data_IF_002036900039
#
_entry.id   IF_002036900039
#
_cell.length_a   1.000
_cell.length_b   1.000
_cell.length_c   1.000
_cell.angle_alpha   90.00
_cell.angle_beta   90.00
_cell.angle_gamma   90.00
#
_symmetry.space_group_name_H-M   'P 1'
#
loop_
_entity.id
_entity.type
_entity.pdbx_description
1 polymer ?
#
# COMPACT_ATOMS: atom_id res chain seq x y z
N UNK A 1 -3.19 -11.31 -14.84
CA UNK A 1 -2.85 -10.32 -14.32
C UNK A 1 -2.95 -9.41 -14.38
N UNK A 2 -3.84 -8.41 -13.98
CA UNK A 2 -4.73 -6.86 -13.77
C UNK A 2 -3.10 -5.84 -14.00
N UNK A 3 -2.59 -5.70 -15.20
CA UNK A 3 -2.07 -4.29 -14.89
C UNK A 3 -2.31 -3.29 -13.40
N UNK A 4 -1.48 -2.62 -12.70
CA UNK A 4 -1.34 -1.52 -12.04
C UNK A 4 -0.33 -0.48 -12.15
N UNK A 5 -0.75 0.41 -12.42
CA UNK A 5 -0.12 1.91 -12.58
C UNK A 5 0.18 2.61 -11.28
N UNK A 6 1.63 2.69 -11.14
CA UNK A 6 2.17 3.06 -10.17
C UNK A 6 2.49 5.18 -10.64
N UNK A 7 1.89 6.16 -10.13
CA UNK A 7 2.47 6.93 -10.56
C UNK A 7 3.26 8.30 -9.68
N UNK A 8 4.10 9.00 -10.03
CA UNK A 8 5.09 9.60 -9.89
C UNK A 8 4.32 10.68 -8.46
N UNK A 9 4.86 10.79 -8.02
CA UNK A 9 3.98 12.21 -6.53
C UNK A 9 5.20 13.81 -7.01
N UNK A 10 4.98 14.89 -6.54
CA UNK A 10 5.55 15.98 -6.43
C UNK A 10 6.59 16.24 -5.86
N UNK A 11 6.20 15.50 -4.80
CA UNK A 11 7.29 15.56 -3.27
C UNK A 11 8.30 14.53 -3.41
N UNK A 12 9.69 14.40 -4.24
CA UNK A 12 10.78 13.05 -4.29
C UNK A 12 10.59 12.26 -3.07
N UNK A 13 10.34 13.05 -2.31
CA UNK A 13 10.75 12.09 -0.55
C UNK A 13 9.20 11.15 -0.37
N UNK A 14 8.15 11.86 -1.05
CA UNK A 14 6.59 10.70 -0.80
C UNK A 14 6.49 9.94 -2.33
N UNK A 15 7.75 10.19 -3.27
CA UNK A 15 7.29 9.94 -4.71
C UNK A 15 7.44 8.60 -4.85
N UNK A 16 6.54 7.55 -4.66
CA UNK A 16 6.96 5.59 -4.70
C UNK A 16 7.92 5.48 -6.43
N UNK A 17 7.89 6.17 -7.52
CA UNK A 17 8.43 5.99 -8.42
C UNK A 17 9.84 6.44 -8.56
N UNK A 18 10.18 7.58 -8.06
CA UNK A 18 11.68 7.89 -7.59
C UNK A 18 12.24 6.89 -6.12
N UNK A 19 11.24 6.56 -5.54
CA UNK A 19 11.93 5.46 -4.22
C UNK A 19 12.38 4.05 -4.96
N UNK A 20 11.09 3.61 -6.06
CA UNK A 20 11.89 2.83 -6.87
C UNK A 20 13.20 2.46 -7.84
N UNK A 21 13.13 3.83 -8.58
CA UNK A 21 14.51 3.90 -9.34
C UNK A 21 15.82 4.11 -8.36
N UNK A 22 15.43 4.61 -7.22
CA UNK A 22 16.85 4.99 -6.06
C UNK A 22 16.78 3.22 -5.80
N UNK A 23 15.88 2.55 -5.35
CA UNK A 23 16.27 1.01 -4.98
C UNK A 23 17.01 0.09 -5.99
N UNK A 24 16.20 0.26 -7.22
CA UNK A 24 16.74 -0.79 -8.36
C UNK A 24 17.82 -0.57 -8.59
N UNK A 25 18.30 0.53 -8.63
CA UNK A 25 19.95 1.04 -9.04
C UNK A 25 20.69 0.31 -8.30
N UNK A 26 20.11 0.30 -6.83
CA UNK A 26 21.15 -0.74 -6.11
C UNK A 26 21.67 -2.19 -6.01
N UNK A 27 19.64 -2.44 -6.66
CA UNK A 27 19.97 -4.29 -6.75
C UNK A 27 20.15 -4.76 -8.13
N UNK A 28 19.98 -3.81 -9.11
CA UNK A 28 19.65 -4.25 -10.54
C UNK A 28 20.91 -4.93 -11.31
N UNK A 29 21.89 -5.27 -10.44
CA UNK A 29 22.90 -6.34 -10.76
C UNK A 29 22.81 -7.81 -10.59
N UNK A 30 21.62 -8.09 -10.24
CA UNK A 30 21.20 -9.61 -9.29
C UNK A 30 19.55 -9.83 -9.80
N UNK A 31 19.72 -11.21 -10.48
CA UNK A 31 18.36 -11.68 -10.45
C UNK A 31 17.97 -12.11 -9.58
N UNK A 32 16.40 -12.31 -9.03
CA UNK A 32 16.01 -12.57 -8.61
C UNK A 32 14.57 -13.31 -8.70
N UNK A 33 14.42 -14.41 -9.10
CA UNK A 33 13.53 -15.23 -9.80
C UNK A 33 12.83 -16.11 -9.26
N UNK A 34 11.39 -15.91 -8.54
CA UNK A 34 10.89 -17.15 -7.91
C UNK A 34 9.95 -17.83 -9.21
N UNK A 35 9.58 -19.46 -9.17
CA UNK A 35 8.37 -20.30 -9.75
C UNK A 35 7.27 -19.83 -8.90
N UNK A 36 6.27 -19.43 -9.72
CA UNK A 36 4.68 -19.44 -9.13
C UNK A 36 3.86 -20.25 -8.33
N UNK A 37 3.62 -20.72 -7.60
CA UNK A 37 3.59 -21.81 -6.76
C UNK A 37 2.10 -22.29 -7.54
N UNK A 38 1.33 -21.24 -8.54
CA UNK A 38 -0.39 -21.47 -8.68
C UNK A 38 0.36 -22.16 -10.39
N UNK A 39 1.36 -21.55 -11.07
CA UNK A 39 1.72 -21.53 -12.20
C UNK A 39 3.06 -21.93 -12.42
N UNK A 40 3.50 -23.12 -12.59
CA UNK A 40 5.06 -23.55 -12.40
C UNK A 40 5.35 -23.31 -13.96
N UNK A 41 5.20 -23.09 -14.48
CA UNK A 41 5.41 -22.21 -16.10
C UNK A 41 6.25 -21.00 -15.96
N UNK A 42 5.30 -20.09 -15.11
CA UNK A 42 5.19 -18.97 -14.61
C UNK A 42 6.41 -18.35 -13.86
N UNK A 43 7.26 -17.63 -13.87
CA UNK A 43 8.35 -17.55 -13.49
C UNK A 43 8.34 -15.65 -13.13
N UNK A 44 8.18 -15.51 -11.95
CA UNK A 44 7.90 -14.11 -11.62
C UNK A 44 9.45 -13.34 -10.66
N UNK A 45 9.54 -12.45 -11.12
CA UNK A 45 10.87 -11.04 -10.85
C UNK A 45 10.43 -10.57 -9.45
N UNK A 46 11.14 -10.80 -8.24
CA UNK A 46 10.72 -10.67 -7.14
C UNK A 46 11.61 -8.97 -7.19
N UNK A 47 10.64 -8.46 -6.58
CA UNK A 47 10.45 -6.74 -6.62
C UNK A 47 11.24 -6.69 -5.19
N UNK A 48 10.74 -6.52 -4.05
CA UNK A 48 11.70 -6.55 -2.34
C UNK A 48 12.15 -7.68 -2.49
N UNK A 49 13.80 -7.37 -1.53
CA UNK A 49 14.70 -8.54 -1.74
C UNK A 49 15.58 -8.12 -0.57
N UNK A 50 15.98 -8.71 0.09
CA UNK A 50 16.92 -9.16 1.06
C UNK A 50 18.12 -7.78 0.86
N UNK A 51 18.64 -7.25 1.75
CA UNK A 51 19.31 -6.26 1.46
C UNK A 51 20.68 -6.73 2.09
N UNK A 52 20.94 -7.77 2.79
CA UNK A 52 22.77 -8.81 2.63
C UNK A 52 22.79 -9.24 1.81
N UNK A 53 21.57 -10.32 0.88
CA UNK A 53 21.01 -10.81 -0.07
C UNK A 53 20.31 -10.50 -0.90
N UNK A 54 21.14 -10.25 -1.95
CA UNK A 54 19.79 -9.60 -3.54
C UNK A 54 19.10 -10.71 -4.23
N UNK A 55 19.82 -11.81 -4.03
CA UNK A 55 19.01 -13.23 -4.58
C UNK A 55 17.87 -13.48 -4.46
N UNK A 56 17.87 -13.44 -2.86
CA UNK A 56 16.52 -13.64 -1.75
C UNK A 56 15.56 -12.84 -2.08
N UNK A 57 14.18 -13.39 -2.59
CA UNK A 57 13.13 -12.31 -1.73
C UNK A 57 12.84 -12.19 -0.85
N UNK A 58 12.53 -11.05 -0.48
CA UNK A 58 11.74 -10.55 0.97
C UNK A 58 10.54 -11.13 1.23
N UNK A 59 10.43 -12.20 2.84
CA UNK A 59 9.28 -12.84 3.01
C UNK A 59 8.22 -11.97 3.51
N UNK A 60 7.19 -12.21 3.41
CA UNK A 60 5.67 -11.22 4.22
C UNK A 60 5.67 -10.85 5.64
N UNK A 61 6.19 -12.18 6.64
CA UNK A 61 6.91 -12.14 7.95
C UNK A 61 8.13 -11.36 7.91
N UNK A 62 8.89 -11.33 7.13
CA UNK A 62 10.34 -9.99 7.05
C UNK A 62 9.01 -8.67 7.18
N UNK A 63 8.88 -8.59 5.79
CA UNK A 63 7.66 -7.29 5.69
C UNK A 63 6.96 -7.03 6.74
N UNK A 64 6.66 -7.50 7.26
CA UNK A 64 5.36 -7.37 8.48
C UNK A 64 6.49 -6.78 9.75
N UNK A 65 7.67 -7.91 10.00
CA UNK A 65 8.62 -7.08 11.09
C UNK A 65 8.61 -5.57 10.92
N UNK A 66 9.28 -5.52 9.57
CA UNK A 66 9.93 -4.25 9.05
C UNK A 66 8.52 -2.99 9.67
N UNK A 67 7.41 -2.97 8.94
CA UNK A 67 6.09 -2.33 9.03
C UNK A 67 6.70 -1.92 10.77
N UNK A 68 5.85 -3.10 11.83
CA UNK A 68 6.03 -3.28 13.43
C UNK A 68 7.69 -2.20 13.48
N UNK A 69 8.55 -2.85 13.16
CA UNK A 69 10.00 -1.56 14.10
C UNK A 69 9.47 -0.32 13.73
N UNK A 70 9.47 0.14 12.04
CA UNK A 70 9.01 1.67 11.44
C UNK A 70 7.85 2.07 12.74
N UNK A 71 6.72 1.16 12.80
CA UNK A 71 5.99 1.68 13.17
C UNK A 71 5.64 2.15 15.27
N UNK A 72 6.67 1.29 15.75
CA UNK A 72 7.05 1.69 16.65
C UNK A 72 7.99 3.05 17.08
N UNK A 73 8.66 3.95 15.91
CA UNK A 73 9.45 4.78 15.98
C UNK A 73 8.78 6.11 15.80
N UNK A 74 7.10 5.92 15.23
CA UNK A 74 6.24 7.04 15.26
C UNK A 74 5.74 6.89 16.63
N UNK A 75 5.90 8.74 17.20
CA UNK A 75 5.29 8.92 18.22
C UNK A 75 3.78 8.61 18.26
N UNK A 76 2.96 8.17 19.08
CA UNK A 76 2.05 8.13 19.24
C UNK A 76 0.81 8.65 20.86
N UNK A 77 0.04 9.23 20.52
CA UNK A 77 -0.72 9.10 22.10
C UNK A 77 -1.03 7.75 22.50
N UNK A 78 -1.03 8.23 23.87
CA UNK A 78 -0.73 6.80 24.85
C UNK A 78 -2.25 6.16 24.63
N UNK A 79 -2.45 4.79 24.51
CA UNK A 79 -3.30 3.50 24.79
C UNK A 79 -3.77 4.02 22.83
N UNK A 80 -3.23 4.68 21.84
CA UNK A 80 -3.23 4.45 20.54
C UNK A 80 -3.09 3.07 20.20
N UNK A 81 -4.13 2.04 18.99
CA UNK A 81 -3.38 1.01 18.19
C UNK A 81 -2.75 1.47 17.25
N UNK A 82 -1.60 0.25 17.41
CA UNK A 82 -0.74 -0.07 15.67
C UNK A 82 -1.57 0.01 14.73
N UNK A 83 -0.91 0.83 13.91
CA UNK A 83 -1.97 1.54 12.65
C UNK A 83 -1.65 -0.20 11.37
N UNK A 84 -2.31 -0.38 11.23
CA UNK A 84 -2.15 -1.53 9.79
C UNK A 84 -1.83 -0.62 8.90
N UNK A 85 -0.38 -0.72 8.24
CA UNK A 85 -0.52 0.57 7.35
C UNK A 85 -1.55 0.15 6.03
N UNK A 86 -1.88 -1.00 5.42
CA UNK A 86 -2.53 -1.84 4.90
C UNK A 86 -3.74 -1.07 4.68
N UNK A 87 -3.83 -0.54 6.09
CA UNK A 87 -5.18 0.20 6.26
C UNK A 87 -5.60 1.49 6.33
N UNK A 88 -4.33 2.10 6.73
CA UNK A 88 -4.11 3.98 6.66
C UNK A 88 -4.11 4.23 5.42
N UNK A 89 -3.30 4.15 4.43
CA UNK A 89 -3.21 4.45 2.93
C UNK A 89 -4.80 4.62 2.14
N UNK A 90 -5.86 3.51 1.98
CA UNK A 90 -6.78 3.35 1.66
C UNK A 90 -7.72 4.08 2.59
N UNK A 91 -7.56 4.59 3.67
CA UNK A 91 -8.44 5.24 4.60
C UNK A 91 -8.90 6.86 4.08
N UNK A 92 -7.11 7.49 4.10
CA UNK A 92 -6.63 8.45 3.69
C UNK A 92 -7.20 8.66 2.57
N UNK A 93 -6.95 7.87 1.24
CA UNK A 93 -7.01 7.91 0.38
C UNK A 93 -8.75 8.47 0.09
N UNK A 94 -9.92 7.68 0.80
CA UNK A 94 -11.41 8.06 0.76
C UNK A 94 -11.41 9.09 1.42
N UNK A 95 -10.86 9.59 2.46
CA UNK A 95 -11.26 10.95 3.57
C UNK A 95 -10.83 12.11 2.36
N UNK A 96 -9.45 11.82 1.41
CA UNK A 96 -9.61 12.69 0.16
C UNK A 96 -10.40 12.22 -0.54
N UNK A 97 -11.47 11.69 -1.05
CA UNK A 97 -12.34 11.53 -2.12
C UNK A 97 -12.14 11.03 -2.68
N UNK A 98 -11.17 10.32 -2.98
CA UNK A 98 -10.93 9.26 -3.99
C UNK A 98 -12.02 7.86 -3.91
N UNK A 99 -12.65 7.67 -5.00
CA UNK A 99 -13.66 6.76 -5.33
C UNK A 99 -13.09 5.18 -4.92
N UNK A 100 -14.12 4.82 -4.23
CA UNK A 100 -14.03 3.37 -3.25
C UNK A 100 -13.74 2.57 -4.31
N UNK A 101 -13.47 2.53 -5.69
CA UNK A 101 -13.66 1.59 -7.18
C UNK A 101 -12.18 1.36 -7.28
N UNK A 102 -11.69 3.16 -7.22
CA UNK A 102 -10.39 2.92 -7.90
C UNK A 102 -8.91 2.54 -6.11
N UNK A 103 -10.01 3.28 -5.21
CA UNK A 103 -9.01 2.70 -4.13
C UNK A 103 -9.21 0.93 -3.97
N UNK A 104 -10.01 0.01 -4.48
CA UNK A 104 -10.27 -1.31 -4.51
C UNK A 104 -9.58 -1.90 -5.55
N UNK A 105 -9.71 -1.62 -6.66
CA UNK A 105 -8.64 -1.56 -7.71
C UNK A 105 -7.29 -1.32 -7.25
N UNK A 106 -6.73 -0.18 -6.57
CA UNK A 106 -5.13 -0.20 -6.69
C UNK A 106 -4.62 -1.25 -5.97
N UNK A 107 -6.16 -1.72 -4.74
CA UNK A 107 -5.63 -2.22 -3.43
C UNK A 107 -5.46 -4.06 -3.83
N UNK A 108 -5.72 -4.26 -5.36
CA UNK A 108 -6.35 -5.50 -5.16
C UNK A 108 -7.27 -6.36 -4.85
N UNK A 109 -7.77 -5.38 -3.80
CA UNK A 109 -9.35 -6.22 -2.95
C UNK A 109 -10.64 -6.98 -4.22
N UNK A 110 -11.13 -7.94 -3.33
CA UNK A 110 -12.00 -8.70 -4.45
C UNK A 110 -13.44 -8.00 -4.59
N UNK A 111 -13.62 -6.59 -3.49
CA UNK A 111 -14.74 -5.75 -3.28
C UNK A 111 -14.49 -5.11 -2.83
N UNK A 112 -15.73 -3.87 -2.47
CA UNK A 112 -15.56 -2.43 -1.76
C UNK A 112 -16.12 -3.23 -0.42
N UNK A 113 -16.70 -4.53 0.08
CA UNK A 113 -17.05 -4.88 1.23
C UNK A 113 -16.09 -5.39 1.93
N UNK A 114 -15.12 -5.75 1.23
CA UNK A 114 -13.46 -6.14 1.58
C UNK A 114 -13.16 -5.11 2.60
N UNK A 115 -12.92 -3.92 1.51
CA UNK A 115 -12.37 -2.31 1.66
C UNK A 115 -12.88 -2.36 3.43
N UNK A 116 -14.07 -1.91 2.65
CA UNK A 116 -15.13 -0.65 4.06
C UNK A 116 -15.24 -1.64 5.49
N UNK A 117 -15.06 -3.43 5.17
CA UNK A 117 -15.44 -3.49 7.02
C UNK A 117 -13.99 -4.10 7.39
N UNK A 118 -12.91 -4.07 6.60
CA UNK A 118 -11.79 -5.00 7.12
C UNK A 118 -10.65 -3.64 7.05
N UNK A 119 -10.54 -3.08 5.98
CA UNK A 119 -9.54 -2.05 5.90
C UNK A 119 -9.72 -0.42 5.78
N UNK A 120 -11.09 -0.15 5.86
CA UNK A 120 -11.12 1.40 6.29
C UNK A 120 -11.60 1.67 7.71
N UNK A 121 -10.44 2.33 8.42
CA UNK A 121 -10.35 2.46 9.43
C UNK A 121 -11.45 3.74 10.04
N UNK A 122 -11.89 4.52 9.48
CA UNK A 122 -13.08 5.40 9.70
C UNK A 122 -14.04 5.61 8.51
N UNK A 123 -15.41 5.49 8.80
CA UNK A 123 -16.56 6.18 7.42
C UNK A 123 -16.67 7.61 7.30
N UNK A 124 -15.70 8.14 8.21
CA UNK A 124 -15.60 9.53 8.11
C UNK A 124 -15.51 10.37 6.64
N UNK A 125 -16.18 11.32 5.99
CA UNK A 125 -16.46 11.92 5.11
C UNK A 125 -16.36 13.49 5.42
N UNK A 126 -15.47 13.95 4.37
CA UNK A 126 -15.18 15.32 4.06
C UNK A 126 -16.56 16.13 4.03
N UNK A 127 -17.17 15.34 3.53
CA UNK A 127 -18.43 15.78 3.13
C UNK A 127 -19.81 16.21 4.29
N UNK A 128 -20.65 16.74 4.27
CA UNK A 128 -21.53 17.21 5.01
C UNK A 128 -22.93 16.63 4.50
N UNK A 129 -22.81 15.53 4.24
CA UNK A 129 -24.20 15.00 3.76
C UNK A 129 -26.08 15.55 3.64
N UNK A 130 -25.62 16.16 5.15
CA UNK A 130 -26.32 17.24 5.46
C UNK A 130 -27.14 18.31 4.29
N UNK A 131 -25.87 19.41 3.94
CA UNK A 131 -25.65 20.03 3.05
C UNK A 131 -26.01 19.72 2.07
N UNK A 132 -25.21 18.65 1.32
CA UNK A 132 -25.14 18.55 0.22
C UNK A 132 -27.04 17.65 -0.09
N UNK A 133 -27.60 17.27 0.68
CA UNK A 133 -29.34 16.56 1.25
C UNK A 133 -30.15 17.76 0.98
N UNK A 134 -30.17 18.63 1.53
CA UNK A 134 -30.82 20.25 2.18
C UNK A 134 -29.79 21.17 1.68
N UNK A 135 -29.52 21.79 0.08
CA UNK A 135 -29.00 23.13 0.31
C UNK A 135 -29.77 23.99 0.82
N UNK A 136 -29.20 24.95 1.62
CA UNK A 136 -29.57 25.73 2.27
C UNK A 136 -29.28 26.95 1.04
N UNK A 137 -30.79 27.34 0.83
CA UNK A 137 -30.88 28.50 0.08
C UNK A 137 -29.80 29.92 -0.04
#
# INVERSE_FOLDING_TARGET
MKPCEIQSHADPLLCPVEAYKSYILHVKNVQCMQKYDNHPDTTLSMLLRHIRDFNKPLSVDSISRHVFMLSDLIVRPPNTPLLKTRALGPTLAAVAGVPSSDIVAQAFWSNYYMFDNYYRLSRSTNSNITESALPLE
#
